data_IF_856348943201
#
_entry.id   IF_856348943201
#
_cell.length_a   1.000
_cell.length_b   1.000
_cell.length_c   1.000
_cell.angle_alpha   90.00
_cell.angle_beta   90.00
_cell.angle_gamma   90.00
#
_symmetry.space_group_name_H-M   'P 1'
#
loop_
_entity.id
_entity.type
_entity.pdbx_description
1 polymer ?
#
# COMPACT_ATOMS: atom_id res chain seq x y z
N UNK A 1 46.52 -59.48 -49.34
CA UNK A 1 47.24 -58.13 -49.24
C UNK A 1 46.95 -57.33 -47.94
N UNK A 2 47.09 -56.77 -46.87
CA UNK A 2 47.41 -56.28 -46.09
C UNK A 2 47.47 -54.82 -45.99
N UNK A 3 46.16 -54.12 -46.14
CA UNK A 3 46.18 -52.84 -46.21
C UNK A 3 47.39 -51.91 -45.55
N UNK A 4 48.47 -51.10 -46.11
CA UNK A 4 49.37 -50.94 -44.95
C UNK A 4 48.76 -48.99 -44.46
N UNK A 5 48.57 -49.01 -43.32
CA UNK A 5 48.26 -47.75 -42.75
C UNK A 5 49.49 -46.50 -42.94
N UNK A 6 48.77 -45.29 -43.69
CA UNK A 6 49.69 -44.28 -43.91
C UNK A 6 50.04 -43.59 -42.23
N UNK A 7 51.08 -43.54 -41.45
CA UNK A 7 51.02 -42.85 -40.69
C UNK A 7 51.32 -41.33 -40.33
N UNK A 8 50.21 -40.50 -40.28
CA UNK A 8 50.73 -39.31 -40.72
C UNK A 8 51.97 -38.54 -39.45
N UNK A 9 52.75 -38.54 -39.52
CA UNK A 9 54.26 -38.30 -38.96
C UNK A 9 54.12 -36.74 -39.73
N UNK A 10 54.66 -35.61 -38.53
CA UNK A 10 55.21 -34.17 -38.85
C UNK A 10 56.44 -33.67 -39.68
N UNK A 11 56.58 -32.86 -40.23
CA UNK A 11 57.73 -32.41 -40.92
C UNK A 11 59.14 -32.72 -40.09
N UNK A 12 59.35 -33.23 -39.09
CA UNK A 12 60.52 -33.49 -38.26
C UNK A 12 60.60 -35.19 -37.72
N UNK A 13 59.75 -35.82 -38.92
CA UNK A 13 59.41 -37.43 -39.00
C UNK A 13 58.95 -38.18 -37.64
N UNK A 14 58.16 -37.07 -36.60
CA UNK A 14 57.51 -37.84 -35.45
C UNK A 14 56.50 -37.86 -35.87
N UNK A 15 56.07 -39.18 -35.17
CA UNK A 15 54.35 -40.02 -35.13
C UNK A 15 53.33 -38.77 -34.18
N UNK A 16 52.17 -38.34 -34.63
CA UNK A 16 51.55 -37.20 -34.21
C UNK A 16 50.81 -38.42 -33.02
N UNK A 17 50.87 -39.17 -32.93
CA UNK A 17 49.97 -39.74 -31.88
C UNK A 17 51.15 -40.21 -30.23
N UNK A 18 52.17 -40.40 -31.27
CA UNK A 18 53.27 -40.44 -29.67
C UNK A 18 53.16 -38.97 -29.10
N UNK A 19 53.41 -38.11 -29.82
CA UNK A 19 53.57 -36.79 -29.37
C UNK A 19 52.65 -36.34 -28.23
N UNK A 20 51.63 -36.41 -28.26
CA UNK A 20 50.40 -36.41 -27.81
C UNK A 20 50.47 -37.10 -26.46
N UNK A 21 51.00 -38.09 -26.29
CA UNK A 21 51.06 -38.91 -25.26
C UNK A 21 52.33 -38.71 -24.33
N UNK A 22 53.28 -37.73 -24.92
CA UNK A 22 54.80 -37.51 -24.12
C UNK A 22 54.33 -35.87 -23.78
N UNK A 23 53.82 -35.09 -23.89
CA UNK A 23 53.85 -33.85 -23.55
C UNK A 23 52.31 -33.24 -23.17
N UNK A 24 51.29 -34.24 -23.09
CA UNK A 24 50.08 -33.90 -23.22
C UNK A 24 49.44 -32.78 -23.97
N UNK A 25 48.09 -33.09 -24.02
CA UNK A 25 46.65 -32.34 -24.49
C UNK A 25 47.20 -30.49 -24.45
N UNK A 26 47.51 -29.78 -24.76
CA UNK A 26 47.27 -28.24 -24.33
C UNK A 26 45.66 -28.49 -23.66
N UNK A 27 46.00 -27.96 -22.71
CA UNK A 27 44.54 -27.80 -21.29
C UNK A 27 43.25 -27.41 -21.83
N UNK A 28 42.49 -28.05 -22.67
CA UNK A 28 41.39 -27.61 -23.52
C UNK A 28 40.51 -27.74 -22.64
N UNK A 29 40.64 -28.17 -21.67
CA UNK A 29 39.43 -28.65 -20.63
C UNK A 29 39.27 -27.31 -19.62
N UNK A 30 39.49 -26.59 -19.90
CA UNK A 30 39.57 -25.19 -18.92
C UNK A 30 38.34 -24.10 -19.93
N UNK A 31 38.63 -24.12 -21.33
CA UNK A 31 37.97 -22.82 -21.84
C UNK A 31 36.38 -23.09 -22.34
N UNK A 32 36.03 -24.44 -22.29
CA UNK A 32 35.14 -24.81 -22.10
C UNK A 32 34.06 -24.75 -20.90
N UNK A 33 34.57 -25.37 -19.73
CA UNK A 33 34.27 -25.03 -18.85
C UNK A 33 34.24 -23.62 -18.08
N UNK A 34 34.92 -22.89 -18.76
CA UNK A 34 34.99 -20.73 -18.70
C UNK A 34 33.82 -20.17 -19.03
N UNK A 35 33.79 -20.87 -20.57
CA UNK A 35 32.34 -20.01 -21.51
C UNK A 35 31.01 -21.00 -20.88
N UNK A 36 30.89 -22.36 -20.33
CA UNK A 36 29.81 -22.81 -19.47
C UNK A 36 29.48 -21.95 -18.30
N UNK A 37 30.33 -21.66 -17.35
CA UNK A 37 29.93 -20.51 -16.45
C UNK A 37 30.09 -19.26 -16.96
N UNK A 38 30.34 -18.50 -17.71
CA UNK A 38 30.06 -17.72 -18.25
C UNK A 38 28.37 -17.52 -18.87
N UNK A 39 28.12 -18.39 -19.37
CA UNK A 39 27.00 -18.23 -20.18
C UNK A 39 25.60 -18.91 -18.98
N UNK A 40 26.36 -19.61 -17.78
CA UNK A 40 25.39 -19.84 -16.37
C UNK A 40 25.47 -18.64 -16.10
N UNK A 41 26.61 -17.61 -15.53
CA UNK A 41 26.36 -16.46 -15.10
C UNK A 41 25.31 -15.62 -16.33
N UNK A 42 25.83 -15.52 -17.21
CA UNK A 42 24.28 -14.28 -18.16
C UNK A 42 23.27 -14.87 -17.86
N UNK A 43 22.32 -16.32 -17.97
CA UNK A 43 21.70 -16.42 -17.41
C UNK A 43 20.82 -16.01 -16.62
N UNK A 44 21.82 -16.19 -15.13
CA UNK A 44 21.51 -16.25 -13.66
C UNK A 44 20.82 -14.73 -13.91
N UNK A 45 22.16 -13.55 -14.34
CA UNK A 45 22.04 -12.14 -14.31
C UNK A 45 20.77 -11.45 -15.43
N UNK A 46 20.29 -12.04 -16.03
CA UNK A 46 19.03 -12.17 -16.73
C UNK A 46 18.09 -12.28 -16.20
N UNK A 47 17.79 -13.53 -15.72
CA UNK A 47 16.56 -13.79 -14.55
C UNK A 47 16.00 -12.73 -13.55
N UNK A 48 17.34 -12.59 -12.79
CA UNK A 48 17.48 -11.11 -12.01
C UNK A 48 17.01 -10.12 -12.57
N UNK A 49 17.58 -9.65 -13.60
CA UNK A 49 16.81 -8.26 -14.34
C UNK A 49 15.27 -8.40 -14.55
N UNK A 50 14.61 -9.53 -14.64
CA UNK A 50 13.43 -9.68 -15.35
C UNK A 50 12.86 -9.82 -14.08
N UNK A 51 13.30 -10.27 -12.80
CA UNK A 51 12.24 -10.32 -11.59
C UNK A 51 12.99 -8.89 -10.82
N UNK A 52 13.58 -8.15 -11.28
CA UNK A 52 13.64 -6.85 -10.81
C UNK A 52 12.39 -5.91 -11.68
N UNK A 53 12.58 -6.03 -13.00
CA UNK A 53 11.60 -5.56 -13.92
C UNK A 53 10.33 -5.52 -12.78
N UNK A 54 9.82 -7.16 -13.02
CA UNK A 54 9.02 -7.25 -12.24
C UNK A 54 8.06 -7.06 -10.69
N UNK A 55 8.89 -6.61 -10.21
CA UNK A 55 8.93 -6.26 -8.83
C UNK A 55 8.65 -4.82 -8.49
N UNK A 56 9.40 -4.25 -9.71
CA UNK A 56 9.43 -2.42 -9.92
C UNK A 56 8.00 -2.64 -10.53
N UNK A 57 7.31 -3.30 -11.74
CA UNK A 57 6.28 -2.77 -11.98
C UNK A 57 5.06 -3.09 -11.01
N UNK A 58 5.29 -4.19 -10.22
CA UNK A 58 4.07 -4.03 -8.81
C UNK A 58 4.31 -3.11 -8.04
N UNK A 59 5.64 -2.76 -7.35
CA UNK A 59 5.64 -1.66 -6.74
C UNK A 59 5.19 -0.33 -6.90
N UNK A 60 5.18 0.07 -8.75
CA UNK A 60 4.55 1.14 -9.40
C UNK A 60 3.23 1.17 -8.95
N UNK A 61 2.27 -0.41 -9.36
CA UNK A 61 1.00 -0.46 -9.46
C UNK A 61 0.41 0.19 -7.65
N UNK A 62 1.14 -1.01 -7.10
CA UNK A 62 0.89 -0.56 -5.86
C UNK A 62 1.11 1.34 -5.01
N UNK A 63 1.49 1.75 -5.46
CA UNK A 63 2.08 3.06 -5.38
C UNK A 63 0.99 3.70 -6.24
N UNK A 64 0.57 3.49 -6.92
CA UNK A 64 -0.58 4.36 -7.30
C UNK A 64 -1.76 3.89 -6.76
N UNK A 65 -1.99 2.40 -6.92
CA UNK A 65 -3.10 2.27 -5.37
C UNK A 65 -3.23 3.20 -4.05
N UNK A 66 -2.13 3.01 -3.63
CA UNK A 66 -1.98 3.79 -2.17
C UNK A 66 -2.51 5.59 -2.39
N UNK A 67 -1.77 5.91 -3.74
CA UNK A 67 -2.27 7.59 -3.63
C UNK A 67 -3.74 7.51 -3.84
N UNK A 68 -4.38 6.73 -4.73
CA UNK A 68 -5.75 6.75 -5.02
C UNK A 68 -6.49 6.58 -3.69
N UNK A 69 -6.36 5.61 -2.80
CA UNK A 69 -6.38 5.25 -1.74
C UNK A 69 -6.41 6.61 -0.39
N UNK A 70 -5.28 7.05 -0.63
CA UNK A 70 -5.02 8.72 0.24
C UNK A 70 -5.63 9.88 -0.11
N UNK A 71 -6.04 9.73 -1.51
CA UNK A 71 -7.15 11.40 -1.98
C UNK A 71 -8.01 10.66 -1.44
N UNK A 72 -9.24 9.27 -1.41
CA UNK A 72 -10.22 8.80 -0.74
C UNK A 72 -10.16 9.19 0.90
N UNK A 73 -9.41 8.41 0.95
CA UNK A 73 -9.31 9.39 2.76
C UNK A 73 -9.34 10.23 2.86
N UNK A 74 -8.47 11.27 2.19
CA UNK A 74 -8.47 12.89 2.51
C UNK A 74 -10.37 13.27 2.00
N UNK A 75 -10.60 13.16 1.14
CA UNK A 75 -12.14 13.24 0.64
C UNK A 75 -13.10 12.70 2.00
N UNK A 76 -13.07 12.06 2.62
CA UNK A 76 -13.43 11.41 3.81
C UNK A 76 -13.30 12.11 4.95
N UNK A 77 -12.44 12.27 5.47
CA UNK A 77 -11.38 13.63 6.57
C UNK A 77 -12.54 14.67 6.15
N UNK A 78 -12.21 15.67 5.22
CA UNK A 78 -13.30 16.34 4.76
C UNK A 78 -14.75 16.54 4.92
N UNK A 79 -15.26 15.46 4.59
CA UNK A 79 -16.59 15.05 4.71
C UNK A 79 -17.09 14.54 6.13
N UNK A 80 -16.21 13.93 6.79
CA UNK A 80 -16.61 13.97 8.18
C UNK A 80 -16.26 15.16 9.38
N UNK A 81 -15.97 15.60 8.67
CA UNK A 81 -15.54 17.59 9.44
C UNK A 81 -16.27 18.15 9.37
N UNK A 82 -17.47 18.35 7.67
CA UNK A 82 -18.54 18.76 7.57
C UNK A 82 -19.45 18.28 8.31
N UNK A 83 -19.99 17.14 8.28
CA UNK A 83 -20.60 16.74 9.02
C UNK A 83 -20.29 17.17 10.88
N UNK A 84 -19.63 17.05 11.12
CA UNK A 84 -19.12 17.43 12.94
C UNK A 84 -19.79 18.99 12.82
N UNK A 85 -18.76 20.08 11.64
CA UNK A 85 -19.72 21.33 11.62
C UNK A 85 -21.17 21.44 11.98
N UNK A 86 -21.52 20.76 11.37
CA UNK A 86 -23.55 20.54 10.80
C UNK A 86 -23.90 20.09 12.02
N UNK A 87 -23.42 19.10 13.05
CA UNK A 87 -23.94 18.22 14.08
C UNK A 87 -23.90 19.78 15.25
N UNK A 88 -22.64 20.47 15.60
CA UNK A 88 -22.02 21.31 16.34
C UNK A 88 -23.41 22.23 16.25
N UNK A 89 -24.01 22.61 14.87
CA UNK A 89 -24.38 23.91 14.71
C UNK A 89 -25.51 23.47 15.19
N UNK A 90 -26.20 22.54 14.92
CA UNK A 90 -27.78 21.83 14.87
C UNK A 90 -27.86 21.57 16.07
N UNK A 91 -27.00 20.96 17.37
CA UNK A 91 -27.04 21.02 18.96
C UNK A 91 -27.13 21.98 19.09
N UNK A 92 -26.24 23.24 18.37
CA UNK A 92 -26.53 24.97 19.55
C UNK A 92 -27.90 25.52 19.40
N UNK A 93 -28.34 25.35 17.96
CA UNK A 93 -29.85 25.69 18.04
C UNK A 93 -31.01 25.37 18.41
N UNK A 94 -30.68 24.17 19.05
CA UNK A 94 -31.41 23.04 19.58
C UNK A 94 -31.45 23.82 21.13
N UNK A 95 -30.45 23.85 21.67
CA UNK A 95 -29.92 24.19 23.03
C UNK A 95 -30.85 26.01 23.25
N UNK A 96 -30.19 26.58 22.01
CA UNK A 96 -31.02 27.55 21.72
C UNK A 96 -32.40 28.01 21.97
N UNK A 97 -33.31 27.36 21.17
CA UNK A 97 -34.89 27.04 21.30
C UNK A 97 -35.03 26.44 22.71
N UNK A 98 -34.36 25.57 23.79
CA UNK A 98 -34.90 24.92 24.70
C UNK A 98 -34.74 26.09 25.76
N UNK A 99 -33.46 26.74 25.44
CA UNK A 99 -33.65 27.89 26.87
C UNK A 99 -34.50 28.89 26.42
N UNK A 100 -34.56 29.37 25.65
CA UNK A 100 -36.05 30.30 24.93
C UNK A 100 -37.13 29.71 25.56
N UNK A 101 -37.72 28.49 25.33
CA UNK A 101 -38.80 27.85 25.61
C UNK A 101 -38.46 27.66 27.38
N UNK A 102 -37.35 27.24 27.68
CA UNK A 102 -37.47 27.59 29.39
C UNK A 102 -37.82 28.39 30.12
N UNK A 103 -36.94 29.91 29.50
CA UNK A 103 -36.97 30.96 30.08
C UNK A 103 -38.91 31.83 29.75
N UNK A 104 -39.50 31.30 28.78
CA UNK A 104 -41.15 31.07 28.34
C UNK A 104 -41.83 30.62 29.80
N UNK A 105 -41.80 29.39 30.08
CA UNK A 105 -42.33 28.44 30.66
C UNK A 105 -41.93 28.84 32.07
N UNK A 106 -40.79 29.23 32.81
CA UNK A 106 -40.38 30.13 34.07
C UNK A 106 -41.75 31.27 34.23
N UNK A 107 -41.50 32.18 33.56
CA UNK A 107 -42.50 33.63 32.79
C UNK A 107 -43.75 33.20 33.06
N UNK A 108 -44.15 32.24 32.31
CA UNK A 108 -45.81 31.95 32.57
C UNK A 108 -46.01 30.86 33.74
N UNK A 109 -44.97 30.09 34.37
CA UNK A 109 -45.21 29.90 35.77
C UNK A 109 -45.27 30.64 37.07
N UNK A 110 -44.80 31.49 37.06
CA UNK A 110 -44.66 32.89 37.57
C UNK A 110 -46.20 33.57 38.03
N UNK A 111 -46.80 33.96 36.27
CA UNK A 111 -48.20 34.25 35.52
C UNK A 111 -48.92 33.49 36.30
N UNK A 112 -49.17 32.61 36.36
CA UNK A 112 -49.79 31.43 36.83
C UNK A 112 -50.08 31.33 38.63
N UNK A 113 -49.05 31.29 39.14
CA UNK A 113 -48.93 31.17 40.60
C UNK A 113 -49.24 32.73 41.57
N UNK A 114 -49.04 33.47 40.72
CA UNK A 114 -49.72 35.23 41.38
C UNK A 114 -50.79 35.30 40.97
N UNK A 115 -51.87 34.68 39.68
CA UNK A 115 -53.07 34.30 39.28
C UNK A 115 -53.83 33.89 40.33
N UNK A 116 -53.44 32.11 40.62
CA UNK A 116 -53.96 31.49 41.62
C UNK A 116 -53.93 32.27 43.07
N UNK A 117 -52.85 33.23 43.94
CA UNK A 117 -52.34 33.66 44.59
C UNK A 117 -54.00 34.29 44.79
N UNK A 118 -53.98 35.50 43.47
CA UNK A 118 -54.72 36.78 43.32
C UNK A 118 -56.23 35.91 44.09
N UNK A 119 -56.73 34.56 43.23
CA UNK A 119 -57.85 34.05 43.13
C UNK A 119 -58.06 33.57 44.61
N UNK A 120 -57.57 33.11 45.32
CA UNK A 120 -57.48 32.34 46.50
C UNK A 120 -57.58 33.61 47.22
N UNK A 121 -56.88 34.79 47.17
CA UNK A 121 -57.29 36.15 47.96
C UNK A 121 -58.95 36.59 47.47
N UNK A 122 -59.16 36.09 46.54
CA UNK A 122 -60.81 36.88 46.19
C UNK A 122 -61.48 36.04 46.86
N UNK A 123 -61.13 34.73 47.05
CA UNK A 123 -62.41 33.12 47.63
C UNK A 123 -62.52 33.78 49.16
N UNK A 124 -61.19 33.94 49.29
CA UNK A 124 -61.00 34.21 51.11
C UNK A 124 -61.87 35.66 51.32
N UNK A 125 -61.87 36.57 50.52
CA UNK A 125 -62.82 37.78 50.63
C UNK A 125 -64.01 38.16 50.29
N UNK A 126 -64.80 36.93 49.57
CA UNK A 126 -65.95 37.00 48.75
C UNK A 126 -66.97 35.66 48.70
N UNK A 127 -65.33 34.38 48.78
CA UNK A 127 -66.56 33.32 49.24
C UNK A 127 -67.53 33.05 50.45
N UNK A 128 -68.23 32.78 50.48
CA UNK A 128 -69.26 32.55 52.33
C UNK A 128 -68.75 30.85 52.23
#
# INVERSE_FOLDING_TARGET
MPKKRKVRVNPLGIDKKRLVKNHGSPKITNISKQRKNKQNQNKKHSNIREKIKDEKQILLKDSEKLKQNLKKLQTLVISMSGLEKLSKDSIRRIQQKRQKICKENERLFKKINSSAKRLSELETKFGR
#
